data_IF_111801215568
#
_entry.id   IF_111801215568
#
_cell.length_a   1.000
_cell.length_b   1.000
_cell.length_c   1.000
_cell.angle_alpha   90.00
_cell.angle_beta   90.00
_cell.angle_gamma   90.00
#
_symmetry.space_group_name_H-M   'P 1'
#
loop_
_entity.id
_entity.type
_entity.pdbx_description
1 polymer ?
#
# COMPACT_ATOMS: atom_id res chain seq x y z
N UNK A 1 -7.96 -12.46 7.64
CA UNK A 1 -8.50 -12.04 6.35
C UNK A 1 -8.43 -11.84 5.20
N UNK A 2 -9.84 -12.41 4.07
CA UNK A 2 -9.13 -13.14 2.99
C UNK A 2 -9.69 -11.71 1.37
N UNK A 3 -9.61 -11.44 0.33
CA UNK A 3 -9.80 -10.63 -0.22
C UNK A 3 -11.56 -10.80 -0.27
N UNK A 4 -12.02 -11.71 -0.09
CA UNK A 4 -13.05 -12.01 -0.47
C UNK A 4 -14.24 -11.74 0.74
N UNK A 5 -13.25 -11.43 1.99
CA UNK A 5 -13.62 -11.13 2.90
C UNK A 5 -13.64 -9.21 3.05
N UNK A 6 -12.50 -9.05 2.79
CA UNK A 6 -12.13 -7.16 2.40
C UNK A 6 -13.63 -7.08 1.32
N UNK A 7 -13.93 -7.55 0.17
CA UNK A 7 -14.52 -7.10 -0.53
C UNK A 7 -16.33 -7.06 -0.05
N UNK A 8 -16.47 -8.15 1.02
CA UNK A 8 -17.61 -8.19 1.53
C UNK A 8 -17.89 -6.62 2.26
N UNK A 9 -16.51 -6.46 3.42
CA UNK A 9 -16.70 -5.79 3.91
C UNK A 9 -16.80 -4.32 3.58
N UNK A 10 -16.21 -3.82 2.35
CA UNK A 10 -16.74 -2.28 1.52
C UNK A 10 -17.76 -2.41 1.20
N UNK A 11 -19.13 -3.62 0.91
CA UNK A 11 -20.06 -3.44 0.11
C UNK A 11 -20.80 -2.98 0.87
N UNK A 12 -20.98 -3.85 2.53
CA UNK A 12 -21.98 -3.80 3.43
C UNK A 12 -21.46 -2.05 4.40
N UNK A 13 -20.15 -1.87 3.86
CA UNK A 13 -19.72 -0.32 4.67
C UNK A 13 -20.86 0.92 4.54
N UNK A 14 -21.67 1.50 5.59
CA UNK A 14 -22.70 2.40 5.66
C UNK A 14 -22.07 3.72 4.82
N UNK A 15 -20.42 4.07 5.23
CA UNK A 15 -19.88 5.31 4.58
C UNK A 15 -19.39 4.88 3.55
N UNK A 16 -19.47 3.74 2.52
CA UNK A 16 -19.18 3.56 1.41
C UNK A 16 -20.05 3.22 0.43
N UNK A 17 -20.08 1.81 0.02
CA UNK A 17 -21.29 1.55 -0.46
C UNK A 17 -22.59 1.54 -0.22
N UNK A 18 -23.11 0.81 1.06
CA UNK A 18 -24.03 0.70 1.83
C UNK A 18 -25.05 -0.37 1.34
N UNK A 19 -24.44 -1.61 0.65
CA UNK A 19 -25.19 -2.45 -0.24
C UNK A 19 -24.76 -3.33 0.71
N UNK A 20 -26.05 -4.05 -0.35
CA UNK A 20 -25.97 -5.81 0.65
C UNK A 20 -25.58 -6.66 -0.53
N UNK A 21 -24.52 -7.85 -0.10
CA UNK A 21 -24.70 -8.69 -0.78
C UNK A 21 -25.48 -9.92 -1.26
N UNK A 22 -26.53 -9.75 -0.42
CA UNK A 22 -28.18 -10.67 -0.99
C UNK A 22 -28.52 -10.16 -2.20
N UNK A 23 -28.87 -8.28 -2.10
CA UNK A 23 -29.41 -7.63 -2.99
C UNK A 23 -28.76 -7.55 -4.16
N UNK A 24 -27.23 -7.33 -4.40
CA UNK A 24 -26.07 -7.53 -5.42
C UNK A 24 -26.98 -8.81 -6.08
N UNK A 25 -26.67 -10.47 -5.42
CA UNK A 25 -26.94 -11.54 -6.04
C UNK A 25 -27.62 -11.23 -6.75
N UNK A 26 -29.29 -11.03 -6.40
CA UNK A 26 -30.33 -10.84 -6.69
C UNK A 26 -30.34 -9.80 -8.11
N UNK A 27 -29.67 -8.81 -8.51
CA UNK A 27 -29.50 -8.26 -9.18
C UNK A 27 -28.78 -8.89 -10.09
N UNK A 28 -27.55 -9.37 -10.18
CA UNK A 28 -27.10 -10.27 -10.78
C UNK A 28 -27.55 -11.43 -11.72
N UNK A 29 -28.45 -11.82 -10.33
CA UNK A 29 -29.33 -12.89 -10.82
C UNK A 29 -30.47 -12.93 -11.74
N UNK A 30 -30.68 -11.38 -12.09
CA UNK A 30 -31.62 -11.06 -13.17
C UNK A 30 -31.66 -10.89 -14.65
N UNK A 31 -29.85 -10.62 -14.43
CA UNK A 31 -29.06 -10.88 -15.79
C UNK A 31 -28.89 -12.39 -16.21
N UNK A 32 -29.45 -12.20 -17.81
CA UNK A 32 -29.26 -13.21 -18.17
C UNK A 32 -27.81 -13.48 -18.60
N UNK A 33 -27.11 -12.44 -19.30
CA UNK A 33 -25.73 -12.73 -19.42
C UNK A 33 -24.78 -12.80 -18.58
N UNK A 34 -24.94 -12.56 -17.36
CA UNK A 34 -24.02 -12.75 -15.75
C UNK A 34 -24.23 -14.20 -15.77
N UNK A 35 -25.88 -14.23 -15.33
CA UNK A 35 -26.19 -15.32 -15.02
C UNK A 35 -25.36 -16.85 -15.94
N UNK A 36 -25.53 -16.51 -17.39
CA UNK A 36 -24.48 -17.55 -18.58
C UNK A 36 -23.18 -17.60 -18.06
N UNK A 37 -22.57 -16.76 -17.43
CA UNK A 37 -20.91 -16.49 -17.34
C UNK A 37 -20.70 -17.33 -15.95
N UNK A 38 -21.77 -17.27 -14.97
CA UNK A 38 -21.74 -17.57 -13.52
C UNK A 38 -21.84 -19.11 -13.85
N UNK A 39 -22.68 -19.25 -14.90
CA UNK A 39 -22.85 -20.97 -14.97
C UNK A 39 -21.35 -21.67 -15.81
N UNK A 40 -20.80 -20.86 -16.72
CA UNK A 40 -19.47 -21.51 -17.11
C UNK A 40 -18.65 -21.36 -16.33
N UNK A 41 -18.61 -20.77 -15.55
CA UNK A 41 -17.53 -20.38 -14.25
C UNK A 41 -17.60 -21.45 -13.44
N UNK A 42 -18.74 -21.27 -12.88
CA UNK A 42 -19.36 -22.98 -11.99
C UNK A 42 -20.83 -23.16 -11.89
N UNK A 43 -19.80 -24.46 -12.72
CA UNK A 43 -21.15 -25.08 -13.24
C UNK A 43 -21.67 -25.92 -12.05
N UNK A 44 -23.17 -26.12 -12.77
CA UNK A 44 -24.07 -27.32 -11.53
C UNK A 44 -25.18 -25.80 -10.50
N UNK A 45 -24.65 -24.33 -10.61
CA UNK A 45 -25.42 -23.67 -10.02
C UNK A 45 -26.92 -23.78 -10.44
N UNK A 46 -27.90 -23.32 -9.88
CA UNK A 46 -29.61 -22.91 -9.80
C UNK A 46 -29.76 -21.51 -9.68
N UNK A 47 -28.91 -20.56 -9.20
CA UNK A 47 -28.74 -18.87 -8.87
C UNK A 47 -27.37 -18.77 -8.60
N UNK A 48 -27.22 -17.43 -8.60
CA UNK A 48 -25.57 -16.94 -7.99
C UNK A 48 -26.07 -16.47 -6.80
N UNK A 49 -24.83 -16.79 -5.92
CA UNK A 49 -24.60 -17.37 -4.67
C UNK A 49 -23.82 -15.69 -4.13
N UNK A 50 -24.14 -15.28 -3.26
CA UNK A 50 -22.80 -13.83 -3.10
C UNK A 50 -21.18 -14.31 -2.76
N UNK A 51 -21.14 -15.47 -2.33
CA UNK A 51 -19.98 -15.82 -2.10
C UNK A 51 -19.56 -16.07 -3.43
N UNK A 52 -19.63 -16.65 -4.82
CA UNK A 52 -19.36 -16.57 -6.45
C UNK A 52 -18.88 -15.02 -6.51
N UNK A 53 -19.69 -13.81 -5.86
CA UNK A 53 -19.77 -12.60 -6.58
C UNK A 53 -18.37 -12.18 -6.13
N UNK A 54 -18.54 -12.82 -4.44
CA UNK A 54 -17.25 -11.95 -3.64
C UNK A 54 -15.93 -12.79 -3.71
N UNK A 55 -16.21 -14.22 -4.31
CA UNK A 55 -15.01 -14.83 -5.30
C UNK A 55 -14.56 -14.48 -6.59
N UNK A 56 -15.53 -14.11 -7.47
CA UNK A 56 -15.22 -13.40 -8.89
C UNK A 56 -14.49 -11.93 -8.79
N UNK A 57 -15.06 -11.21 -7.64
CA UNK A 57 -14.13 -10.20 -7.53
C UNK A 57 -13.05 -10.14 -6.76
N UNK A 58 -12.75 -11.04 -5.84
CA UNK A 58 -11.15 -11.71 -5.50
C UNK A 58 -10.04 -12.30 -6.55
N UNK A 59 -10.23 -13.11 -6.75
CA UNK A 59 -10.06 -13.52 -8.07
C UNK A 59 -9.33 -12.46 -9.27
N UNK A 60 -9.90 -11.61 -9.68
CA UNK A 60 -9.72 -10.81 -10.43
C UNK A 60 -9.14 -9.27 -9.59
N UNK A 61 -9.31 -8.93 -8.43
CA UNK A 61 -7.81 -8.33 -8.08
C UNK A 61 -6.93 -9.51 -8.19
N UNK A 62 -6.48 -10.51 -7.92
CA UNK A 62 -5.22 -11.62 -7.86
C UNK A 62 -5.13 -11.25 -9.06
N UNK A 63 -5.47 -11.00 -10.19
CA UNK A 63 -5.06 -11.20 -11.67
C UNK A 63 -4.77 -9.84 -12.42
N UNK A 64 -4.43 -9.09 -11.18
CA UNK A 64 -4.05 -7.72 -11.88
C UNK A 64 -2.74 -7.36 -11.62
N UNK A 65 -1.42 -8.31 -11.72
CA UNK A 65 -0.29 -7.81 -11.36
C UNK A 65 0.35 -8.33 -12.59
N UNK A 66 1.06 -7.54 -13.47
CA UNK A 66 1.54 -7.13 -14.70
C UNK A 66 2.77 -7.49 -14.49
N UNK A 67 3.99 -6.96 -13.72
CA UNK A 67 5.43 -6.83 -13.39
C UNK A 67 5.98 -6.45 -14.30
N UNK A 68 5.42 -5.27 -14.71
CA UNK A 68 6.24 -4.84 -16.28
C UNK A 68 7.11 -3.59 -16.41
N UNK A 69 7.18 -2.93 -14.66
CA UNK A 69 7.66 -1.79 -14.48
C UNK A 69 9.37 -1.39 -15.22
N UNK A 70 10.03 -0.42 -15.40
CA UNK A 70 11.23 -0.82 -15.73
C UNK A 70 12.45 -1.40 -14.87
N UNK A 71 11.62 -1.31 -13.45
CA UNK A 71 12.75 -2.08 -12.79
C UNK A 71 12.68 -3.35 -12.60
N UNK A 72 11.21 -4.09 -13.14
CA UNK A 72 10.91 -5.80 -13.36
C UNK A 72 11.91 -6.23 -14.98
N UNK A 73 11.58 -4.80 -15.85
CA UNK A 73 12.36 -5.77 -16.94
C UNK A 73 13.90 -5.75 -16.61
N UNK A 74 14.21 -4.81 -15.73
CA UNK A 74 16.06 -4.56 -15.62
C UNK A 74 16.03 -6.10 -15.00
N UNK A 75 15.43 -6.23 -13.46
CA UNK A 75 15.68 -7.67 -12.71
C UNK A 75 15.59 -8.84 -13.64
N UNK A 76 15.17 -8.90 -14.98
CA UNK A 76 15.03 -9.44 -16.24
C UNK A 76 16.43 -9.84 -16.82
N UNK A 77 16.80 -8.87 -16.63
CA UNK A 77 17.98 -8.98 -17.45
C UNK A 77 18.44 -7.90 -18.61
N UNK A 78 17.14 -6.87 -19.17
CA UNK A 78 17.18 -5.95 -19.62
C UNK A 78 18.02 -4.75 -18.83
N UNK A 79 19.33 -4.81 -19.05
CA UNK A 79 20.24 -3.50 -18.71
C UNK A 79 19.97 -2.32 -18.99
N UNK A 80 19.56 -1.77 -19.77
CA UNK A 80 19.00 -0.24 -20.53
C UNK A 80 17.96 -0.18 -19.84
N UNK A 81 16.82 -0.76 -19.18
CA UNK A 81 15.50 -0.81 -18.63
C UNK A 81 15.67 0.45 -17.47
N UNK A 82 16.81 0.73 -16.50
CA UNK A 82 16.77 1.31 -15.92
C UNK A 82 18.24 2.55 -16.31
N UNK A 83 17.84 3.93 -15.81
CA UNK A 83 19.05 4.94 -16.23
C UNK A 83 19.88 4.56 -14.50
N UNK A 84 20.89 5.33 -15.27
CA UNK A 84 21.87 5.25 -13.99
C UNK A 84 21.72 6.32 -12.43
N UNK A 85 20.95 7.04 -12.72
CA UNK A 85 19.72 8.02 -11.84
C UNK A 85 19.13 7.09 -10.66
N UNK A 86 18.55 6.33 -11.81
CA UNK A 86 17.58 5.12 -11.04
C UNK A 86 18.31 4.47 -10.52
N UNK A 87 19.36 3.76 -10.84
CA UNK A 87 20.22 2.95 -10.13
C UNK A 87 20.71 3.49 -8.82
N UNK A 88 21.33 4.75 -8.95
CA UNK A 88 21.90 5.42 -7.77
C UNK A 88 20.61 6.11 -6.57
N UNK A 89 19.65 5.96 -7.24
CA UNK A 89 18.02 5.82 -6.34
C UNK A 89 18.02 4.81 -5.33
N UNK A 90 17.91 3.40 -6.37
CA UNK A 90 18.13 2.22 -5.35
C UNK A 90 18.64 2.07 -4.48
N UNK A 91 19.92 2.66 -5.00
CA UNK A 91 21.15 2.04 -3.55
C UNK A 91 21.06 3.03 -2.81
N UNK A 92 20.73 4.57 -2.68
CA UNK A 92 19.87 5.05 -1.52
C UNK A 92 18.56 4.82 -1.22
N UNK A 93 18.01 4.22 -1.87
CA UNK A 93 16.88 3.52 -1.16
C UNK A 93 16.85 2.47 -0.16
N UNK A 94 17.83 1.00 -0.79
CA UNK A 94 18.32 0.25 0.62
C UNK A 94 19.15 0.36 0.95
N UNK A 95 19.68 1.37 1.08
CA UNK A 95 21.19 2.18 1.84
C UNK A 95 20.69 2.98 2.90
N UNK A 96 21.71 4.59 2.46
CA UNK A 96 21.07 5.68 3.18
C UNK A 96 20.26 6.16 3.70
N UNK A 97 18.80 6.02 2.65
CA UNK A 97 17.36 6.21 3.17
C UNK A 97 17.15 4.94 4.08
N UNK A 98 17.09 4.29 4.41
CA UNK A 98 16.71 3.51 5.11
C UNK A 98 15.18 2.78 4.27
N UNK A 99 14.98 3.10 3.46
CA UNK A 99 13.24 2.25 2.94
C UNK A 99 13.39 1.29 2.76
N UNK A 100 14.54 0.15 2.08
CA UNK A 100 14.76 -0.98 2.00
C UNK A 100 14.34 -1.44 3.07
N UNK A 101 14.46 -1.39 4.42
CA UNK A 101 14.22 -1.93 5.78
C UNK A 101 13.18 -2.18 6.01
N UNK A 102 11.83 -1.98 5.26
CA UNK A 102 10.53 -2.44 5.70
C UNK A 102 10.09 -2.21 4.19
N UNK A 103 10.21 -2.33 3.03
CA UNK A 103 9.78 -1.57 1.94
C UNK A 103 11.00 -2.93 0.89
N UNK A 104 10.22 -4.32 0.68
CA UNK A 104 11.47 -5.48 0.63
C UNK A 104 10.74 -5.85 -0.96
N UNK A 105 12.10 -6.13 -1.23
CA UNK A 105 12.14 -6.78 -3.04
C UNK A 105 11.51 -7.87 -2.65
N UNK A 106 10.66 -8.16 -4.12
CA UNK A 106 10.70 -7.81 -5.04
C UNK A 106 9.00 -6.50 -4.94
N UNK A 107 8.12 -6.86 -4.10
CA UNK A 107 7.32 -6.26 -4.03
C UNK A 107 7.27 -4.55 -3.42
N UNK A 108 8.37 -4.37 -2.63
CA UNK A 108 8.44 -3.06 -1.92
C UNK A 108 7.36 -2.83 -1.05
N UNK A 109 7.06 -3.44 -0.15
CA UNK A 109 5.76 -3.58 0.99
C UNK A 109 6.59 -4.43 1.79
N UNK A 110 5.99 -4.41 2.89
CA UNK A 110 5.98 -5.14 4.43
C UNK A 110 6.06 -6.51 4.52
N UNK A 111 5.53 -7.71 3.17
CA UNK A 111 5.81 -8.62 3.24
C UNK A 111 7.33 -9.47 3.68
N UNK A 112 7.55 -9.87 4.47
CA UNK A 112 8.78 -10.36 5.33
C UNK A 112 9.09 -11.78 4.55
N UNK A 113 10.33 -11.36 4.09
CA UNK A 113 10.95 -12.66 2.97
C UNK A 113 11.94 -13.56 3.67
N UNK A 114 12.40 -14.85 3.85
CA UNK A 114 12.03 -15.29 2.29
C UNK A 114 10.56 -15.77 2.01
N UNK A 115 9.70 -16.27 3.09
CA UNK A 115 8.21 -17.24 2.92
C UNK A 115 7.35 -15.71 2.81
N UNK A 116 7.18 -15.07 2.66
CA UNK A 116 6.42 -13.28 1.90
C UNK A 116 5.34 -13.97 2.78
N UNK A 117 5.01 -14.56 3.87
CA UNK A 117 3.56 -15.51 4.15
C UNK A 117 3.07 -13.76 5.78
N UNK A 118 3.73 -13.24 5.65
CA UNK A 118 3.41 -12.17 7.04
C UNK A 118 3.75 -11.48 6.23
N UNK A 119 2.85 -10.10 7.02
CA UNK A 119 3.01 -8.59 6.57
C UNK A 119 3.05 -7.66 7.48
N UNK A 120 4.03 -6.82 7.59
CA UNK A 120 4.64 -6.14 8.63
C UNK A 120 3.68 -4.79 9.36
N UNK A 121 3.91 -3.98 9.98
CA UNK A 121 2.91 -3.04 10.54
C UNK A 121 3.65 -1.84 11.12
N UNK A 122 4.11 -0.76 10.98
CA UNK A 122 4.62 0.48 11.37
C UNK A 122 3.93 1.42 12.07
N UNK A 123 4.41 1.73 13.19
CA UNK A 123 4.11 3.42 13.79
C UNK A 123 5.29 4.47 13.36
N UNK A 124 5.15 5.22 11.67
CA UNK A 124 5.67 5.68 11.94
C UNK A 124 5.53 7.87 12.31
N UNK A 125 4.25 7.56 12.77
CA UNK A 125 4.05 9.42 13.80
C UNK A 125 2.95 9.77 12.16
N UNK A 126 2.84 9.49 11.61
CA UNK A 126 1.92 9.81 10.43
C UNK A 126 1.18 11.33 10.69
N UNK A 127 1.66 12.67 10.36
CA UNK A 127 0.86 13.69 10.61
C UNK A 127 -0.81 13.58 10.12
N UNK A 128 -1.77 14.59 10.81
CA UNK A 128 -2.60 15.15 10.27
C UNK A 128 -2.90 16.06 8.89
N UNK A 129 -1.74 16.60 8.39
CA UNK A 129 -1.23 17.74 7.29
C UNK A 129 0.26 17.34 7.35
N UNK A 130 0.72 18.76 6.35
CA UNK A 130 2.27 18.69 6.08
C UNK A 130 2.73 20.44 6.74
N UNK A 131 2.04 21.09 7.87
CA UNK A 131 2.42 21.82 8.69
C UNK A 131 3.69 21.32 9.14
N UNK A 132 4.80 20.96 8.85
CA UNK A 132 5.96 20.31 9.86
C UNK A 132 6.57 21.55 11.05
N UNK A 133 6.25 22.75 11.00
CA UNK A 133 6.59 23.51 11.97
C UNK A 133 5.70 23.39 13.19
N UNK A 134 4.28 22.98 12.85
CA UNK A 134 3.31 22.25 14.24
C UNK A 134 2.98 21.41 13.91
N UNK A 135 3.53 20.26 14.30
CA UNK A 135 3.05 19.02 13.62
C UNK A 135 1.93 18.36 14.70
N UNK A 136 0.89 17.83 13.99
CA UNK A 136 0.36 16.99 14.85
C UNK A 136 -0.19 15.21 14.35
N UNK A 137 -0.20 15.03 15.48
CA UNK A 137 -0.08 13.25 15.49
C UNK A 137 -1.78 13.58 14.41
N UNK A 138 -1.85 12.28 13.34
CA UNK A 138 -3.33 11.89 13.07
C UNK A 138 -3.92 10.66 14.04
N UNK A 139 -5.17 11.01 14.39
CA UNK A 139 -6.08 10.51 15.17
C UNK A 139 -6.23 8.79 15.32
N UNK A 140 -6.29 8.43 13.79
CA UNK A 140 -6.30 6.67 13.43
C UNK A 140 -5.28 6.35 14.32
N UNK A 141 -5.80 5.16 15.21
CA UNK A 141 -5.39 3.87 16.14
C UNK A 141 -4.50 2.95 15.20
N UNK A 142 -4.99 2.78 13.99
CA UNK A 142 -4.66 1.68 13.05
C UNK A 142 -4.94 0.48 13.88
N UNK A 143 -3.97 -0.27 13.43
CA UNK A 143 -4.29 -1.79 14.30
C UNK A 143 -4.23 -1.85 15.58
N UNK A 144 -4.36 -0.68 15.84
CA UNK A 144 -4.67 -0.72 17.64
C UNK A 144 -5.78 -0.52 18.24
N UNK A 145 -6.64 -0.13 16.84
CA UNK A 145 -8.20 0.35 17.49
C UNK A 145 -8.56 -1.30 17.71
N UNK A 146 -8.15 -2.21 16.59
CA UNK A 146 -8.28 -3.72 16.81
C UNK A 146 -7.62 -4.70 18.20
N UNK A 147 -6.82 -3.98 18.35
CA UNK A 147 -5.75 -4.86 18.89
C UNK A 147 -5.10 -3.83 20.57
N UNK A 148 -5.91 -3.73 21.44
CA UNK A 148 -5.48 -2.62 22.68
C UNK A 148 -4.01 -2.66 22.93
N UNK A 149 -3.02 -3.42 22.18
CA UNK A 149 -1.25 -3.45 22.58
C UNK A 149 -0.60 -2.17 22.40
N UNK A 150 -0.48 -1.86 23.54
CA UNK A 150 0.28 -0.23 23.45
C UNK A 150 1.03 0.12 22.20
N UNK A 151 2.16 -1.33 21.44
CA UNK A 151 2.96 -1.19 20.41
C UNK A 151 2.45 -1.42 19.28
N UNK A 152 1.18 -1.45 18.67
CA UNK A 152 0.31 -1.22 17.73
C UNK A 152 -0.37 0.03 17.57
N UNK A 153 -0.87 1.05 18.49
CA UNK A 153 -0.99 2.32 18.39
C UNK A 153 -0.60 2.92 17.25
N UNK A 154 -1.74 3.26 16.55
CA UNK A 154 -0.63 4.26 15.32
C UNK A 154 -0.15 3.49 14.07
N UNK A 155 -0.43 1.71 14.44
CA UNK A 155 0.33 0.94 13.27
C UNK A 155 -0.28 0.65 12.06
N UNK A 156 0.55 0.84 10.69
CA UNK A 156 -0.30 0.53 9.67
C UNK A 156 0.51 -0.23 8.72
N UNK A 157 -0.58 -0.83 8.23
CA UNK A 157 0.80 -2.16 7.05
C UNK A 157 1.34 -1.23 5.87
N UNK A 158 2.67 -1.94 6.47
CA UNK A 158 3.76 -1.23 4.77
C UNK A 158 2.94 -1.57 3.19
N UNK A 159 2.67 -0.95 3.22
CA UNK A 159 2.03 -0.47 1.40
C UNK A 159 3.37 -0.64 0.30
N UNK A 160 2.46 -1.36 0.03
CA UNK A 160 4.11 -1.33 -1.88
C UNK A 160 4.14 0.27 -2.32
N UNK A 161 4.89 0.14 -3.12
CA UNK A 161 5.59 1.19 -3.45
C UNK A 161 6.01 1.16 -5.24
N UNK A 162 5.00 -0.06 -5.76
CA UNK A 162 4.61 -0.46 -7.15
C UNK A 162 3.42 0.36 -7.42
N UNK A 163 3.87 1.03 -8.50
CA UNK A 163 2.81 2.55 -8.86
C UNK A 163 2.57 3.47 -8.28
N UNK A 164 3.21 3.86 -6.97
CA UNK A 164 3.44 4.49 -6.08
C UNK A 164 3.21 6.24 -6.90
N UNK A 165 4.31 6.24 -7.82
CA UNK A 165 3.98 7.64 -8.44
C UNK A 165 2.22 7.84 -9.39
N UNK A 166 1.78 7.06 -9.48
CA UNK A 166 0.03 7.22 -10.25
C UNK A 166 -0.74 7.28 -8.84
N UNK A 167 -0.72 7.16 -7.84
CA UNK A 167 -1.34 7.39 -6.32
C UNK A 167 -1.62 8.07 -5.43
N UNK A 168 -1.04 9.22 -5.88
CA UNK A 168 -1.31 10.20 -4.80
C UNK A 168 -3.00 10.66 -4.16
N UNK A 169 -2.88 11.50 -3.16
CA UNK A 169 -2.20 11.53 -1.99
C UNK A 169 -1.66 10.32 -1.14
N UNK A 170 -0.50 10.82 -0.33
CA UNK A 170 -0.15 9.70 -0.04
C UNK A 170 -0.23 9.55 1.81
N UNK A 171 0.08 8.24 2.06
CA UNK A 171 -0.27 7.94 3.49
C UNK A 171 -1.74 7.59 3.70
N UNK A 172 -1.82 6.95 5.46
CA UNK A 172 -3.16 6.12 5.34
C UNK A 172 -4.57 7.30 5.09
N UNK A 173 -3.94 8.38 5.83
CA UNK A 173 -5.04 9.45 5.64
C UNK A 173 -5.10 10.70 4.80
N UNK A 174 -3.94 10.15 3.41
CA UNK A 174 -4.06 11.07 1.85
C UNK A 174 -3.34 12.56 2.51
N UNK A 175 -2.91 12.74 4.03
CA UNK A 175 -2.08 14.13 3.99
C UNK A 175 -1.19 14.47 3.31
N UNK A 176 -0.16 13.98 2.47
CA UNK A 176 0.70 14.16 1.68
C UNK A 176 0.44 14.46 0.38
N UNK A 177 0.66 15.72 -0.35
CA UNK A 177 0.17 15.11 -2.08
C UNK A 177 1.20 14.81 -2.83
N UNK A 178 2.38 14.96 -2.53
CA UNK A 178 3.83 14.49 -3.14
C UNK A 178 4.57 13.62 -3.14
N UNK A 179 5.24 12.72 -3.22
CA UNK A 179 6.29 12.33 -2.96
C UNK A 179 7.49 12.95 -2.03
N UNK A 180 7.37 14.27 -2.79
CA UNK A 180 8.61 15.14 -2.13
C UNK A 180 8.10 15.17 -0.51
N UNK A 181 7.01 15.64 -0.29
CA UNK A 181 6.35 15.26 1.20
C UNK A 181 6.70 14.28 2.05
N UNK A 182 6.74 13.57 1.33
CA UNK A 182 6.34 11.92 1.86
C UNK A 182 8.23 12.07 2.23
N UNK A 183 9.21 12.16 1.64
CA UNK A 183 10.36 11.99 1.47
C UNK A 183 11.07 13.01 2.68
N UNK A 184 10.41 14.55 2.26
CA UNK A 184 10.21 14.91 3.64
C UNK A 184 10.22 15.08 5.57
N UNK A 185 9.16 14.11 5.66
CA UNK A 185 9.16 13.48 6.90
C UNK A 185 9.70 12.07 7.36
N UNK A 186 9.98 11.54 5.88
CA UNK A 186 10.84 10.42 6.45
C UNK A 186 12.53 11.34 7.05
N UNK A 187 12.66 12.40 6.09
CA UNK A 187 14.29 12.97 6.53
C UNK A 187 13.69 13.55 7.67
N UNK A 188 13.10 13.96 8.27
CA UNK A 188 13.14 14.44 9.91
C UNK A 188 13.43 13.26 10.08
N UNK A 189 13.00 12.18 10.19
CA UNK A 189 13.04 10.54 11.25
C UNK A 189 11.49 10.40 11.58
N UNK A 190 10.39 10.68 10.55
CA UNK A 190 9.17 10.37 11.10
C UNK A 190 8.16 11.63 12.41
N UNK A 191 7.65 11.03 12.74
CA UNK A 191 6.46 11.76 13.90
C UNK A 191 7.42 12.12 15.23
N UNK A 192 8.35 11.50 15.75
CA UNK A 192 9.01 11.26 16.88
C UNK A 192 10.46 12.34 15.98
N UNK A 193 11.16 12.12 15.42
CA UNK A 193 11.80 13.15 14.61
C UNK A 193 11.30 14.92 14.57
N UNK A 194 10.27 14.86 14.07
CA UNK A 194 9.25 16.33 14.31
C UNK A 194 8.60 16.38 15.63
N UNK A 195 8.90 15.94 16.79
CA UNK A 195 8.94 16.31 17.95
C UNK A 195 7.57 15.28 18.84
N UNK A 196 6.95 15.02 18.22
CA UNK A 196 5.58 14.12 18.55
C UNK A 196 6.27 12.89 19.56
N UNK A 197 5.22 13.08 20.84
CA UNK A 197 5.77 12.13 21.16
C UNK A 197 4.82 10.71 21.28
N UNK A 198 5.86 9.73 20.41
CA UNK A 198 5.23 8.73 19.66
C UNK A 198 6.33 7.81 20.25
N UNK A 199 6.59 7.46 21.52
CA UNK A 199 7.69 6.15 21.69
C UNK A 199 7.27 4.31 21.61
N UNK A 200 6.46 4.49 20.81
CA UNK A 200 5.97 3.25 19.84
C UNK A 200 6.63 3.37 18.73
N UNK A 201 7.01 4.21 18.13
CA UNK A 201 7.79 4.34 16.48
C UNK A 201 8.73 3.45 16.10
N UNK A 202 8.62 2.89 14.89
CA UNK A 202 9.47 2.02 14.47
C UNK A 202 10.43 2.44 13.50
N UNK A 203 10.34 3.46 13.37
CA UNK A 203 11.40 4.45 12.07
C UNK A 203 11.97 4.93 13.30
N UNK A 204 13.82 4.92 13.08
CA UNK A 204 14.64 5.57 13.94
C UNK A 204 14.20 6.65 13.52
N UNK A 205 14.30 7.64 14.96
CA UNK A 205 13.74 9.37 15.16
C UNK A 205 15.33 10.40 15.00
N UNK A 206 16.28 9.73 14.36
CA UNK A 206 17.22 10.42 13.58
C UNK A 206 16.64 10.84 12.38
N UNK A 207 17.14 12.28 11.79
CA UNK A 207 17.29 12.54 10.61
C UNK A 207 18.09 11.96 9.30
N UNK A 208 17.74 11.44 8.54
CA UNK A 208 17.96 10.70 7.48
C UNK A 208 19.36 11.71 6.58
N UNK A 209 19.53 12.55 6.75
CA UNK A 209 20.25 13.85 5.99
C UNK A 209 20.85 13.46 4.62
N UNK A 210 19.54 12.96 4.26
CA UNK A 210 19.29 12.99 2.69
C UNK A 210 19.53 14.63 2.30
N UNK A 211 20.55 14.89 1.52
CA UNK A 211 19.96 16.35 0.42
C UNK A 211 18.98 16.41 -0.52
N UNK A 212 18.83 17.58 -1.19
CA UNK A 212 17.34 17.50 -1.91
C UNK A 212 18.22 16.52 -3.59
N UNK A 213 19.20 16.64 -3.88
CA UNK A 213 19.53 15.84 -5.08
C UNK A 213 19.64 14.20 -4.53
N UNK A 214 20.22 13.81 -3.14
CA UNK A 214 19.40 12.76 -3.52
C UNK A 214 17.80 11.88 -3.17
N UNK A 215 17.06 13.31 -2.38
CA UNK A 215 15.90 12.95 -2.36
C UNK A 215 15.42 12.65 -3.68
N UNK A 216 15.71 13.33 -4.59
CA UNK A 216 15.46 13.50 -6.31
C UNK A 216 15.54 12.10 -6.90
N UNK A 217 16.83 11.63 -6.58
CA UNK A 217 17.11 10.04 -7.22
C UNK A 217 16.52 8.88 -6.65
N UNK A 218 16.06 9.07 -5.63
CA UNK A 218 15.33 8.21 -4.22
C UNK A 218 14.00 8.42 -4.97
N UNK A 219 13.36 9.31 -5.59
CA UNK A 219 11.81 9.72 -6.07
C UNK A 219 12.23 9.16 -7.80
N UNK A 220 13.32 8.96 -8.11
CA UNK A 220 13.33 8.84 -9.60
C UNK A 220 13.66 6.98 -9.40
N UNK A 221 13.57 6.35 -8.63
CA UNK A 221 13.98 5.05 -8.40
C UNK A 221 12.19 4.72 -8.16
N UNK A 222 11.48 5.74 -7.02
CA UNK A 222 10.17 5.07 -6.86
C UNK A 222 9.45 5.05 -8.10
N UNK A 223 9.60 6.27 -8.86
CA UNK A 223 8.89 5.91 -10.39
C UNK A 223 8.70 5.29 -11.29
N UNK A 224 10.27 4.21 -11.10
CA UNK A 224 10.59 3.37 -11.93
C UNK A 224 9.79 1.91 -11.63
N UNK A 225 9.30 2.37 -10.39
CA UNK A 225 8.12 0.99 -9.66
C UNK A 225 7.00 0.61 -10.64
N UNK A 226 6.51 1.74 -11.80
CA UNK A 226 5.04 2.00 -12.54
C UNK A 226 5.24 1.17 -13.50
N UNK A 227 4.09 0.52 -13.75
CA UNK A 227 3.45 -0.88 -14.73
C UNK A 227 3.19 0.45 -16.07
N UNK A 228 3.29 -0.14 -17.19
CA UNK A 228 3.47 0.29 -18.82
C UNK A 228 2.22 -0.75 -19.23
#
# INVERSE_FOLDING_TARGET
>A
PSLEDQAADVIHNKKEMHGSMQDIARLIGSDAEYIKLFRKAYPGINAVPPAYIQNSLAVFVRSINPFNSSFDRYMRGDKQALTLDERKGFNLFMGKARCGTCHFVPLFNGTVPPDYQRTESEVLGVTMNTDWKNPRLDKDAGRGAHNHFPQWQHAFKTSTLRNVSKTAPYMHNGAYASLQQVMEFYNQGGGAGLGLPIPNQTLASDKLRLTKAEINLVIKFMKCLTDH
#
